data_IF_570908440849
#
_entry.id   IF_570908440849
#
_cell.length_a   1.000
_cell.length_b   1.000
_cell.length_c   1.000
_cell.angle_alpha   90.00
_cell.angle_beta   90.00
_cell.angle_gamma   90.00
#
_symmetry.space_group_name_H-M   'P 1'
#
loop_
_entity.id
_entity.type
_entity.pdbx_description
1 polymer ?
#
# COMPACT_ATOMS: atom_id res chain seq x y z
N UNK A 1 17.29 -9.39 -57.03
CA UNK A 1 16.40 -9.18 -55.89
C UNK A 1 17.63 -8.66 -54.70
N UNK A 2 16.79 -7.56 -54.27
CA UNK A 2 17.77 -6.80 -53.05
C UNK A 2 17.19 -6.98 -51.75
N UNK A 3 18.19 -7.42 -51.13
CA UNK A 3 17.37 -7.71 -49.60
C UNK A 3 17.71 -6.90 -48.66
N UNK A 4 16.85 -6.04 -48.48
CA UNK A 4 16.86 -4.68 -47.97
C UNK A 4 16.66 -5.59 -46.45
N UNK A 5 17.95 -5.79 -45.30
CA UNK A 5 17.85 -5.89 -43.93
C UNK A 5 17.51 -4.19 -42.75
N UNK A 6 16.23 -4.07 -42.44
CA UNK A 6 15.78 -3.41 -41.95
C UNK A 6 16.33 -3.92 -40.66
N UNK A 7 17.30 -3.25 -39.60
CA UNK A 7 17.91 -2.64 -38.32
C UNK A 7 17.05 -1.98 -37.80
N UNK A 8 15.98 -3.02 -37.05
CA UNK A 8 15.05 -2.35 -36.06
C UNK A 8 16.06 -1.86 -35.23
N UNK A 9 16.07 -0.37 -34.84
CA UNK A 9 16.53 0.45 -33.28
C UNK A 9 16.09 -0.01 -32.01
N UNK A 10 16.34 -1.09 -31.12
CA UNK A 10 15.75 -1.16 -30.12
C UNK A 10 16.28 0.07 -29.31
N UNK A 11 15.04 1.04 -29.07
CA UNK A 11 14.96 2.17 -27.97
C UNK A 11 14.80 1.21 -26.69
N UNK A 12 15.50 1.00 -25.79
CA UNK A 12 15.05 0.96 -24.67
C UNK A 12 14.68 2.23 -24.10
N UNK A 13 13.17 2.92 -24.04
CA UNK A 13 12.69 3.64 -23.21
C UNK A 13 12.86 3.35 -21.81
N UNK A 14 14.07 4.16 -20.94
CA UNK A 14 13.56 3.81 -19.38
C UNK A 14 12.06 5.27 -18.99
N UNK A 15 11.44 4.71 -19.76
CA UNK A 15 9.90 5.16 -19.05
C UNK A 15 10.00 5.16 -17.30
N UNK A 16 9.16 6.20 -16.93
CA UNK A 16 8.95 6.45 -15.56
C UNK A 16 8.23 5.68 -14.95
N UNK A 17 8.01 4.59 -14.79
CA UNK A 17 6.49 3.92 -14.41
C UNK A 17 5.97 4.85 -13.17
N UNK A 18 4.94 5.23 -14.44
CA UNK A 18 3.82 5.97 -13.77
C UNK A 18 3.19 4.92 -12.85
N UNK A 19 2.76 5.21 -11.30
CA UNK A 19 1.77 4.54 -10.96
C UNK A 19 0.82 5.30 -11.36
N UNK A 20 0.08 4.41 -12.22
CA UNK A 20 -1.84 4.54 -12.69
C UNK A 20 -2.74 4.00 -11.18
N UNK A 21 -3.52 4.52 -11.04
CA UNK A 21 -4.93 4.22 -10.51
C UNK A 21 -5.43 2.54 -10.80
N UNK A 22 -5.09 2.74 -12.21
CA UNK A 22 -5.53 0.99 -12.41
C UNK A 22 -4.46 0.18 -12.15
N UNK A 23 -3.24 0.38 -12.20
CA UNK A 23 -1.76 -0.43 -11.37
C UNK A 23 -2.07 -0.30 -10.35
N UNK A 24 -2.60 -0.02 -9.35
CA UNK A 24 -3.08 0.14 -7.40
C UNK A 24 -3.77 -0.80 -7.41
N UNK A 25 -4.58 -0.65 -8.46
CA UNK A 25 -6.32 -1.70 -8.18
C UNK A 25 -5.64 -3.12 -8.54
N UNK A 26 -4.67 -3.40 -9.78
CA UNK A 26 -4.45 -4.42 -10.35
C UNK A 26 -3.70 -4.63 -9.07
N UNK A 27 -2.52 -4.32 -8.67
CA UNK A 27 -1.82 -4.80 -7.67
C UNK A 27 -2.31 -5.03 -6.06
N UNK A 28 -3.22 -4.28 -5.71
CA UNK A 28 -4.44 -4.57 -4.60
C UNK A 28 -4.89 -5.61 -4.67
N UNK A 29 -5.56 -6.22 -6.20
CA UNK A 29 -6.25 -7.73 -6.70
C UNK A 29 -5.03 -8.87 -6.14
N UNK A 30 -4.25 -8.48 -6.60
CA UNK A 30 -2.94 -9.09 -6.63
C UNK A 30 -2.72 -9.70 -4.31
N UNK A 31 -2.57 -9.22 -4.11
CA UNK A 31 -2.17 -8.87 -2.75
C UNK A 31 -3.52 -9.92 -2.07
N UNK A 32 -4.92 -9.13 -2.39
CA UNK A 32 -5.68 -9.83 -1.84
C UNK A 32 -6.26 -11.04 -2.07
N UNK A 33 -5.82 -11.56 -3.44
CA UNK A 33 -6.11 -13.32 -3.90
C UNK A 33 -5.19 -14.14 -3.36
N UNK A 34 -4.00 -13.36 -2.47
CA UNK A 34 -2.98 -14.37 -1.62
C UNK A 34 -3.44 -15.04 -0.43
N UNK A 35 -3.28 -16.41 -0.09
CA UNK A 35 -3.53 -16.79 1.34
C UNK A 35 -2.96 -15.79 2.07
N UNK A 36 -2.90 -16.39 3.41
CA UNK A 36 -2.34 -15.74 4.53
C UNK A 36 -1.42 -16.21 5.07
N UNK A 37 -0.59 -17.28 4.42
CA UNK A 37 0.61 -17.92 4.57
C UNK A 37 1.55 -17.35 3.36
N UNK A 38 0.81 -17.04 2.12
CA UNK A 38 1.87 -16.35 1.52
C UNK A 38 2.11 -14.90 1.48
N UNK A 39 1.02 -14.23 2.35
CA UNK A 39 0.94 -12.82 2.76
C UNK A 39 2.24 -12.62 3.96
N UNK A 40 2.13 -13.70 4.83
CA UNK A 40 3.58 -13.23 5.75
C UNK A 40 4.68 -13.46 5.16
N UNK A 41 4.98 -14.85 4.12
CA UNK A 41 5.91 -15.21 3.77
C UNK A 41 6.58 -13.39 2.75
N UNK A 42 5.10 -12.91 2.23
CA UNK A 42 5.83 -12.01 1.74
C UNK A 42 5.87 -10.39 2.27
N UNK A 43 5.66 -10.57 3.35
CA UNK A 43 5.90 -9.36 4.93
C UNK A 43 7.36 -9.76 5.11
N UNK A 44 7.54 -10.80 5.44
CA UNK A 44 8.65 -11.21 5.93
C UNK A 44 10.06 -10.74 4.90
N UNK A 45 9.90 -11.05 3.35
CA UNK A 45 10.81 -10.64 2.72
C UNK A 45 10.69 -9.73 1.79
N UNK A 46 9.62 -9.00 1.15
CA UNK A 46 9.32 -7.86 0.47
C UNK A 46 10.56 -6.71 0.99
N UNK A 47 11.02 -6.24 0.07
CA UNK A 47 11.48 -4.62 0.21
C UNK A 47 10.87 -3.56 -0.23
N UNK A 48 10.30 -3.42 -0.89
CA UNK A 48 9.11 -2.80 -1.54
C UNK A 48 8.38 -2.55 -0.45
N UNK A 49 8.50 -1.12 0.05
CA UNK A 49 7.48 -0.89 1.05
C UNK A 49 5.94 0.01 0.63
N UNK A 50 5.66 -0.24 -0.58
CA UNK A 50 4.31 0.51 -1.15
C UNK A 50 3.69 -1.32 -1.15
N UNK A 51 4.26 -2.59 -1.73
CA UNK A 51 3.90 -3.86 -1.28
C UNK A 51 3.86 -4.03 0.32
N UNK A 52 4.85 -3.52 1.10
CA UNK A 52 4.96 -3.81 2.45
C UNK A 52 3.61 -3.34 2.88
N UNK A 53 3.27 -2.29 2.84
CA UNK A 53 2.19 -1.59 3.26
C UNK A 53 0.48 -1.85 3.29
N UNK A 54 0.51 -2.48 1.73
CA UNK A 54 -0.04 -3.55 1.18
C UNK A 54 -0.60 -4.63 1.63
N UNK A 55 0.79 -5.18 2.19
CA UNK A 55 0.83 -6.80 2.51
C UNK A 55 0.36 -6.52 4.45
N UNK A 56 1.09 -5.56 4.62
CA UNK A 56 0.26 -5.34 6.39
C UNK A 56 -1.05 -5.30 6.45
N UNK A 57 -1.20 -4.20 5.74
CA UNK A 57 -2.95 -4.28 5.44
C UNK A 57 -3.85 -5.03 5.36
N UNK A 58 -3.55 -6.06 4.39
CA UNK A 58 -4.04 -7.14 3.96
C UNK A 58 -4.37 -7.97 5.22
N UNK A 59 -3.34 -8.20 5.78
CA UNK A 59 -2.63 -8.92 6.98
C UNK A 59 -3.50 -8.75 7.92
N UNK A 60 -4.05 -7.15 8.63
CA UNK A 60 -4.85 -7.19 9.27
C UNK A 60 -5.79 -6.70 9.38
N UNK A 61 -6.54 -6.76 7.94
CA UNK A 61 -7.99 -6.99 7.56
C UNK A 61 -8.66 -8.26 8.02
N UNK A 62 -7.93 -9.13 7.26
CA UNK A 62 -7.94 -10.22 7.99
C UNK A 62 -7.43 -11.02 9.94
N UNK A 63 -7.48 -9.89 10.37
CA UNK A 63 -7.31 -9.81 11.82
C UNK A 63 -6.19 -10.79 12.16
N UNK A 64 -4.95 -10.93 11.32
CA UNK A 64 -3.35 -11.10 11.26
C UNK A 64 -2.39 -10.33 11.76
N UNK A 65 -2.54 -9.71 13.02
CA UNK A 65 -1.27 -8.84 13.62
C UNK A 65 0.01 -9.85 13.60
N UNK A 66 -0.05 -11.02 14.01
CA UNK A 66 1.42 -11.97 14.45
C UNK A 66 1.46 -13.30 13.73
N UNK A 67 2.59 -13.65 13.42
CA UNK A 67 2.59 -15.43 13.13
C UNK A 67 4.11 -15.63 13.36
N UNK A 68 4.22 -17.09 13.56
CA UNK A 68 5.42 -17.79 13.82
C UNK A 68 6.93 -16.85 13.20
N UNK A 69 6.54 -16.55 12.54
CA UNK A 69 8.33 -15.35 11.23
C UNK A 69 7.49 -14.26 11.14
N UNK A 70 6.87 -13.45 12.00
CA UNK A 70 6.62 -11.89 12.22
C UNK A 70 5.64 -11.90 12.73
N UNK A 71 5.47 -10.08 13.22
CA UNK A 71 4.20 -9.10 13.29
C UNK A 71 4.54 -8.53 12.66
N UNK A 72 2.62 -7.40 12.15
CA UNK A 72 2.69 -6.01 11.42
C UNK A 72 3.32 -4.86 12.12
N UNK A 73 3.92 -3.45 11.48
CA UNK A 73 3.88 -2.80 11.47
C UNK A 73 5.51 -2.00 12.02
N UNK A 74 6.71 -3.09 12.65
CA UNK A 74 7.92 -3.27 12.83
C UNK A 74 8.55 -2.02 11.88
N UNK A 75 8.51 -2.53 10.70
CA UNK A 75 8.92 -1.74 9.55
C UNK A 75 8.09 -0.44 8.65
N UNK A 76 7.14 -0.94 8.60
CA UNK A 76 5.87 0.30 8.05
C UNK A 76 5.95 1.56 9.21
N UNK A 77 5.83 1.29 9.94
CA UNK A 77 6.04 2.36 11.49
C UNK A 77 7.53 2.99 11.05
N UNK A 78 8.32 2.86 10.84
CA UNK A 78 9.67 3.11 10.98
C UNK A 78 9.71 3.71 9.76
N UNK A 79 8.88 3.82 8.92
CA UNK A 79 8.88 4.87 7.54
C UNK A 79 7.54 5.91 7.71
N UNK A 80 6.69 5.64 8.49
CA UNK A 80 5.84 6.79 8.62
C UNK A 80 5.95 7.91 9.03
N UNK A 81 5.83 9.03 8.41
CA UNK A 81 6.50 9.81 9.32
C UNK A 81 5.46 11.03 8.29
N UNK A 82 4.25 12.06 9.48
CA UNK A 82 3.77 13.21 8.95
C UNK A 82 4.26 13.83 7.71
N UNK A 83 3.26 14.43 6.89
CA UNK A 83 3.26 15.05 5.71
C UNK A 83 4.35 14.49 5.03
N UNK A 84 4.87 13.36 4.68
CA UNK A 84 5.83 12.77 3.71
C UNK A 84 5.19 12.86 2.45
N UNK A 85 3.52 12.43 2.60
CA UNK A 85 3.29 12.78 1.06
C UNK A 85 2.14 13.61 0.53
N UNK A 86 1.74 14.14 -0.33
CA UNK A 86 1.35 15.50 -0.51
C UNK A 86 -0.27 15.17 -0.38
N UNK A 87 -1.19 16.15 0.08
CA UNK A 87 -2.63 15.75 0.13
C UNK A 87 -3.41 16.92 -1.02
N UNK A 88 -4.43 16.03 -1.59
CA UNK A 88 -5.17 16.50 -2.56
C UNK A 88 -6.16 17.91 -1.87
N UNK A 89 -6.21 19.10 -2.24
CA UNK A 89 -6.67 20.12 -2.09
C UNK A 89 -8.33 19.77 -1.30
N UNK A 90 -8.79 20.14 -0.99
CA UNK A 90 -10.14 19.98 -0.32
C UNK A 90 -11.41 20.46 -1.18
N UNK A 91 -11.07 21.21 -2.13
CA UNK A 91 -12.15 21.68 -3.06
C UNK A 91 -11.62 20.40 -4.71
N UNK A 92 -10.69 19.78 -4.38
CA UNK A 92 -10.18 18.88 -5.60
C UNK A 92 -11.75 18.08 -5.83
N UNK A 93 -11.97 18.64 -7.46
CA UNK A 93 -13.24 17.83 -8.04
C UNK A 93 -13.18 16.05 -7.96
N UNK A 94 -11.87 15.55 -7.81
CA UNK A 94 -11.51 14.26 -8.04
C UNK A 94 -11.94 13.37 -7.08
N UNK A 95 -12.10 14.17 -5.67
CA UNK A 95 -12.45 13.90 -4.55
C UNK A 95 -13.78 13.06 -4.47
N UNK A 96 -13.72 11.52 -3.95
CA UNK A 96 -14.78 10.44 -4.01
C UNK A 96 -14.88 10.57 -2.64
N UNK A 97 -16.32 9.33 -2.33
CA UNK A 97 -16.67 9.54 -1.35
C UNK A 97 -16.41 8.30 -0.04
N UNK A 98 -15.45 8.01 0.46
CA UNK A 98 -15.42 6.95 1.48
C UNK A 98 -14.82 7.69 2.60
N UNK A 99 -15.01 8.03 3.63
CA UNK A 99 -14.62 8.26 4.87
C UNK A 99 -13.65 7.44 5.75
N UNK A 100 -13.14 7.34 6.78
CA UNK A 100 -13.64 6.42 7.94
C UNK A 100 -13.68 5.98 8.96
N UNK A 101 -15.20 6.29 8.78
CA UNK A 101 -15.90 5.93 9.58
C UNK A 101 -17.12 5.02 8.36
N UNK A 102 -16.80 4.35 7.13
CA UNK A 102 -17.19 3.62 5.77
C UNK A 102 -16.65 2.46 6.51
N UNK A 103 -15.31 2.15 7.38
CA UNK A 103 -14.63 1.04 7.53
C UNK A 103 -15.11 0.54 8.63
N UNK A 104 -14.90 -1.10 8.95
CA UNK A 104 -14.89 -1.64 10.12
C UNK A 104 -13.94 -2.07 10.67
N UNK A 105 -12.62 -1.81 9.63
CA UNK A 105 -11.11 -1.83 10.44
C UNK A 105 -10.48 -0.74 9.87
N UNK A 106 -9.33 0.43 10.92
CA UNK A 106 -8.61 0.72 10.12
C UNK A 106 -7.66 -0.05 9.01
N UNK A 107 -7.57 -1.17 9.76
CA UNK A 107 -6.27 -2.05 8.19
C UNK A 107 -7.45 -2.34 6.73
N UNK A 108 -8.48 -2.23 7.15
CA UNK A 108 -9.68 -1.90 5.74
C UNK A 108 -9.95 -0.66 4.97
N UNK A 109 -9.77 0.05 6.08
CA UNK A 109 -9.26 1.74 5.42
C UNK A 109 -7.97 1.92 4.67
N UNK A 110 -6.67 1.17 5.22
CA UNK A 110 -5.95 0.95 4.74
C UNK A 110 -5.76 0.14 3.67
N UNK A 111 -6.56 -0.73 3.35
CA UNK A 111 -6.66 -1.76 1.77
C UNK A 111 -6.98 -1.03 0.81
N UNK A 112 -8.07 0.46 1.41
CA UNK A 112 -9.32 0.87 0.10
C UNK A 112 -8.08 1.98 -0.61
N UNK A 113 -7.11 2.41 0.84
CA UNK A 113 -6.26 3.41 0.69
C UNK A 113 -4.86 2.96 -0.49
N UNK A 114 -4.32 2.34 -0.45
CA UNK A 114 -3.20 1.88 -1.44
C UNK A 114 -3.76 1.12 -2.46
N UNK A 115 -5.44 0.55 -2.57
CA UNK A 115 -5.79 0.22 -4.16
C UNK A 115 -6.50 1.22 -4.82
N UNK A 116 -6.11 2.73 -4.34
CA UNK A 116 -6.57 4.18 -4.72
C UNK A 116 -5.40 4.55 -5.36
N UNK A 117 -4.20 4.14 -4.88
CA UNK A 117 -2.88 4.74 -5.23
C UNK A 117 -2.17 5.17 -4.25
N UNK A 118 -2.88 5.21 -2.86
CA UNK A 118 -1.92 5.52 -1.64
C UNK A 118 -0.82 4.74 -1.63
N UNK A 119 0.13 5.13 -1.14
CA UNK A 119 0.38 6.58 -0.43
C UNK A 119 0.77 7.99 -1.54
N UNK A 120 0.79 7.58 -2.74
CA UNK A 120 1.21 8.78 -3.64
C UNK A 120 -0.10 9.71 -3.70
N UNK A 121 -1.48 9.04 -4.30
CA UNK A 121 -2.48 9.38 -4.49
C UNK A 121 -3.22 9.26 -3.47
N UNK A 122 -4.19 10.06 -2.79
CA UNK A 122 -5.22 9.90 -1.97
C UNK A 122 -6.29 10.68 -1.92
N UNK A 123 -6.97 9.83 -2.92
CA UNK A 123 -8.54 10.78 -3.73
C UNK A 123 -9.65 10.71 -2.59
N UNK A 124 -9.50 9.93 -1.35
CA UNK A 124 -10.66 9.75 -0.47
C UNK A 124 -10.20 10.44 0.97
N UNK A 125 -8.89 10.84 0.72
CA UNK A 125 -8.47 11.29 2.40
C UNK A 125 -8.51 10.96 3.21
N UNK A 126 -8.32 9.70 3.29
CA UNK A 126 -8.13 8.99 4.04
C UNK A 126 -6.98 9.13 4.67
N UNK A 127 -6.13 9.55 4.60
CA UNK A 127 -4.51 9.46 5.32
C UNK A 127 -4.40 11.44 5.48
N UNK A 128 -5.17 11.75 6.10
CA UNK A 128 -5.29 13.20 6.24
C UNK A 128 -4.29 14.00 6.83
N UNK A 129 -2.98 13.42 7.76
CA UNK A 129 -1.66 13.65 8.20
C UNK A 129 -0.49 13.29 7.56
N UNK A 130 -1.02 12.34 6.20
CA UNK A 130 0.23 12.48 4.90
C UNK A 130 0.92 11.62 5.42
N UNK A 131 0.56 11.01 6.39
CA UNK A 131 2.10 9.81 6.62
C UNK A 131 2.10 8.43 6.43
N UNK A 132 1.03 7.97 4.89
CA UNK A 132 1.51 7.05 4.17
C UNK A 132 0.29 5.82 4.89
N UNK A 133 -0.74 6.21 6.22
CA UNK A 133 -1.20 5.24 6.72
C UNK A 133 -2.41 5.81 6.81
N UNK A 134 -3.46 5.06 6.64
CA UNK A 134 -5.06 5.59 6.48
C UNK A 134 -5.28 6.12 7.73
N UNK A 135 -6.24 6.86 8.10
CA UNK A 135 -7.41 6.57 9.48
C UNK A 135 -6.19 6.22 10.58
N UNK A 136 -7.18 5.20 11.51
CA UNK A 136 -5.88 5.13 12.92
C UNK A 136 -5.04 3.77 12.53
N UNK A 137 -4.69 3.32 11.26
CA UNK A 137 -4.19 2.49 11.17
C UNK A 137 -2.64 2.56 11.91
N UNK A 138 -1.70 3.87 12.17
CA UNK A 138 -0.65 3.85 13.07
C UNK A 138 -0.95 3.22 13.83
N UNK A 139 -2.15 3.30 14.53
CA UNK A 139 -2.34 2.93 16.38
C UNK A 139 -2.60 1.09 16.26
N UNK A 140 -2.75 0.68 15.48
CA UNK A 140 -3.35 -0.94 15.22
C UNK A 140 -1.81 -1.20 14.92
N UNK A 141 -0.73 -0.82 14.71
CA UNK A 141 0.49 -1.47 14.14
C UNK A 141 1.04 -1.13 15.72
N UNK A 142 1.71 -0.09 16.20
CA UNK A 142 1.76 0.02 17.54
C UNK A 142 1.65 -0.87 18.42
N UNK A 143 0.05 -0.96 18.46
CA UNK A 143 -0.32 -1.83 19.39
C UNK A 143 0.34 -3.64 19.04
N UNK A 144 0.09 -3.75 17.41
CA UNK A 144 0.50 -4.85 17.24
C UNK A 144 2.56 -5.27 17.63
N UNK A 145 2.75 -3.97 17.40
CA UNK A 145 4.13 -3.75 17.97
C UNK A 145 4.54 -4.56 19.70
N UNK A 146 3.96 -3.40 20.33
CA UNK A 146 3.79 -3.37 21.70
C UNK A 146 3.75 -4.83 21.99
N UNK A 147 2.52 -5.83 21.48
CA UNK A 147 2.42 -6.39 21.60
C UNK A 147 3.08 -7.48 21.46
N UNK A 148 4.02 -7.38 20.70
CA UNK A 148 5.07 -8.70 19.90
C UNK A 148 6.15 -8.44 20.54
N UNK A 149 6.90 -7.36 21.32
CA UNK A 149 8.11 -7.28 21.63
C UNK A 149 7.83 -7.33 23.65
N UNK A 150 6.53 -7.36 23.94
CA UNK A 150 6.15 -7.86 25.22
C UNK A 150 6.52 -9.46 25.85
N UNK A 151 6.35 -10.04 24.60
CA UNK A 151 6.27 -11.50 24.51
C UNK A 151 7.58 -11.91 24.92
#
# INVERSE_FOLDING_TARGET
MMRVLLLLPLLTACGAFVVTPETARDEARRINALDTATLWRVQASTRDMVELSQVEAELGSRDQFSSSIGYLGRRTLAQAARGRYRRPSQDDPALDGVNCDDFLTDAAAQVEFMGSGGPRNDRHKLDDDGDGLACNWIDDLRQSVARATQS
#
